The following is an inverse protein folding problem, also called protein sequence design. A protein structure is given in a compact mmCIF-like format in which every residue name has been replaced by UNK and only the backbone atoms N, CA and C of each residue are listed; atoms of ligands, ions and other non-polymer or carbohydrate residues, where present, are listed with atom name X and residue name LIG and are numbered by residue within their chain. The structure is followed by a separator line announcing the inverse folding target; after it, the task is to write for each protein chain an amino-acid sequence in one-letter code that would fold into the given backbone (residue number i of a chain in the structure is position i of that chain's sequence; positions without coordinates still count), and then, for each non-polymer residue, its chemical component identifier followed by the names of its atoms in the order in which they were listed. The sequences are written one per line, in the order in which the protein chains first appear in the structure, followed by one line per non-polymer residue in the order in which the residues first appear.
data_IF_526554921839
#
_entry.id   IF_526554921839
#
_cell.length_a   1.000
_cell.length_b   1.000
_cell.length_c   1.000
_cell.angle_alpha   90.00
_cell.angle_beta   90.00
_cell.angle_gamma   90.00
#
_symmetry.space_group_name_H-M   'P 1'
#
loop_
_entity.id
_entity.type
_entity.pdbx_description
1 polymer ?
#
# COMPACT_ATOMS: atom_id res chain seq x y z
N UNK A 1 -46.68 -1.70 -38.18
CA UNK A 1 -46.34 -0.68 -36.57
C UNK A 1 -44.83 -0.26 -37.40
N UNK A 2 -44.45 0.96 -37.55
CA UNK A 2 -43.08 2.20 -37.51
C UNK A 2 -42.44 1.59 -36.07
N UNK A 3 -41.16 0.92 -35.92
CA UNK A 3 -40.55 0.95 -35.05
C UNK A 3 -39.27 1.79 -35.22
N UNK A 4 -39.21 2.92 -34.17
CA UNK A 4 -38.56 4.11 -33.96
C UNK A 4 -37.69 3.96 -32.80
N UNK A 5 -36.42 3.74 -32.87
CA UNK A 5 -35.27 3.80 -32.19
C UNK A 5 -34.72 4.89 -32.19
N UNK A 6 -35.17 5.40 -30.73
CA UNK A 6 -34.40 6.97 -30.27
C UNK A 6 -32.97 6.54 -30.00
N UNK A 7 -31.99 7.17 -30.47
CA UNK A 7 -30.65 7.12 -29.84
C UNK A 7 -30.47 7.68 -28.86
N UNK A 8 -29.82 6.96 -27.78
CA UNK A 8 -29.12 7.19 -26.22
C UNK A 8 -28.38 7.35 -26.19
N UNK A 9 -27.20 8.69 -26.44
CA UNK A 9 -26.05 8.98 -26.20
C UNK A 9 -25.54 8.79 -24.66
N UNK A 10 -25.02 7.80 -24.39
CA UNK A 10 -24.12 8.05 -23.08
C UNK A 10 -23.23 8.22 -22.88
N UNK A 11 -22.66 9.96 -22.67
CA UNK A 11 -21.51 10.23 -22.09
C UNK A 11 -21.50 9.56 -21.08
N UNK A 12 -19.92 8.74 -21.51
CA UNK A 12 -19.16 8.21 -20.51
C UNK A 12 -18.05 9.30 -20.14
N UNK A 13 -17.98 9.21 -18.63
CA UNK A 13 -17.19 10.40 -18.28
C UNK A 13 -15.84 9.94 -18.46
N UNK A 14 -14.55 10.65 -18.69
CA UNK A 14 -13.36 10.24 -18.84
C UNK A 14 -12.98 9.99 -17.35
N UNK A 15 -12.89 8.97 -17.27
CA UNK A 15 -11.34 8.39 -16.00
C UNK A 15 -9.89 8.87 -16.17
N UNK A 16 -9.29 9.31 -15.56
CA UNK A 16 -8.07 9.29 -15.51
C UNK A 16 -7.33 8.61 -14.66
N UNK A 17 -6.92 7.52 -14.94
CA UNK A 17 -5.98 6.21 -14.34
C UNK A 17 -4.26 6.21 -14.26
N UNK A 18 -4.19 8.08 -13.94
CA UNK A 18 -2.82 8.56 -13.75
C UNK A 18 -2.55 9.11 -12.62
N UNK A 19 -2.20 9.58 -11.57
CA UNK A 19 -1.68 10.45 -10.55
C UNK A 19 -2.27 12.11 -11.31
N UNK A 20 -2.76 12.84 -10.46
CA UNK A 20 -2.97 14.34 -10.88
C UNK A 20 -1.43 14.97 -9.64
N UNK A 21 -1.06 15.58 -10.98
CA UNK A 21 0.79 16.23 -10.24
C UNK A 21 -0.14 18.00 -9.69
N UNK A 22 0.62 18.24 -8.70
CA UNK A 22 0.73 19.79 -8.35
C UNK A 22 1.20 20.55 -8.87
N UNK A 23 0.24 22.07 -9.19
CA UNK A 23 1.52 22.89 -10.17
C UNK A 23 2.32 23.88 -9.07
N UNK A 24 2.60 23.36 -7.91
CA UNK A 24 3.47 23.87 -7.10
C UNK A 24 4.59 23.60 -7.18
N UNK A 25 5.70 24.56 -6.18
CA UNK A 25 6.95 24.47 -6.25
C UNK A 25 7.53 22.59 -5.29
N UNK A 26 6.39 22.09 -5.12
CA UNK A 26 6.47 20.45 -4.32
C UNK A 26 5.84 19.90 -5.12
N UNK A 27 6.85 19.19 -5.59
CA UNK A 27 6.01 17.85 -6.88
C UNK A 27 5.30 16.75 -5.84
N UNK A 28 4.25 17.02 -5.39
CA UNK A 28 3.31 16.06 -5.40
C UNK A 28 2.23 15.44 -6.11
N UNK A 29 2.19 14.32 -6.36
CA UNK A 29 1.12 13.69 -7.00
C UNK A 29 0.09 13.03 -6.01
N UNK A 30 -1.14 13.05 -6.44
CA UNK A 30 -2.29 12.34 -6.11
C UNK A 30 -2.95 11.54 -6.74
N UNK A 31 -3.39 10.33 -6.29
CA UNK A 31 -4.01 8.99 -6.59
C UNK A 31 -5.25 8.49 -5.85
N UNK A 32 -6.51 8.99 -6.63
CA UNK A 32 -7.69 8.95 -5.93
C UNK A 32 -7.52 7.14 -6.07
N UNK A 33 -9.48 7.09 -5.49
CA UNK A 33 -9.83 5.72 -5.02
C UNK A 33 -9.92 5.02 -6.69
N UNK A 34 -10.29 5.93 -7.73
CA UNK A 34 -11.08 5.61 -8.84
C UNK A 34 -9.94 5.31 -9.66
N UNK A 35 -8.56 5.60 -9.45
CA UNK A 35 -7.48 5.32 -10.58
C UNK A 35 -7.16 3.99 -9.80
N UNK A 36 -7.05 3.38 -8.50
CA UNK A 36 -6.59 2.50 -7.89
C UNK A 36 -8.16 1.30 -7.98
N UNK A 37 -8.79 1.87 -8.45
CA UNK A 37 -10.38 0.49 -8.33
C UNK A 37 -9.77 0.64 -10.02
N UNK A 38 -9.60 0.81 -11.17
CA UNK A 38 -8.86 0.64 -12.17
C UNK A 38 -7.97 0.31 -12.39
N UNK A 39 -6.62 0.29 -11.52
CA UNK A 39 -5.42 -0.64 -11.60
C UNK A 39 -5.67 -1.61 -10.96
N UNK A 40 -6.54 -2.40 -9.53
CA UNK A 40 -6.83 -3.29 -9.32
C UNK A 40 -5.29 -3.76 -8.33
N UNK A 41 -4.95 -2.91 -7.39
CA UNK A 41 -3.45 -3.30 -6.84
C UNK A 41 -3.63 -3.93 -5.89
N UNK A 42 -2.73 -5.36 -6.19
CA UNK A 42 -2.64 -6.26 -5.08
C UNK A 42 -1.64 -5.93 -3.81
N UNK A 43 -0.59 -4.85 -3.96
CA UNK A 43 0.24 -4.25 -2.73
C UNK A 43 0.29 -2.76 -3.15
N UNK A 44 0.61 -2.16 -1.91
CA UNK A 44 1.03 -0.45 -2.14
C UNK A 44 2.03 -0.24 -3.20
N UNK A 45 3.01 -0.99 -3.36
CA UNK A 45 3.97 -0.65 -4.38
C UNK A 45 3.51 -0.77 -6.03
N UNK A 46 2.28 -1.89 -5.65
CA UNK A 46 1.48 -1.17 -7.25
C UNK A 46 1.34 0.14 -7.82
N UNK A 47 0.70 1.07 -6.70
CA UNK A 47 0.79 2.47 -7.10
C UNK A 47 1.41 3.09 -7.61
N UNK A 48 2.81 3.22 -7.39
CA UNK A 48 3.78 3.52 -8.18
C UNK A 48 3.96 3.63 -9.50
N UNK A 49 3.14 2.80 -10.02
CA UNK A 49 3.31 2.82 -11.59
C UNK A 49 2.39 3.58 -12.13
N UNK A 50 1.77 4.27 -11.41
CA UNK A 50 0.24 5.47 -11.54
C UNK A 50 1.21 7.02 -11.75
N UNK A 51 2.26 7.01 -11.15
CA UNK A 51 3.42 8.11 -10.64
C UNK A 51 3.85 8.78 -11.84
N UNK A 52 4.09 9.56 -12.63
CA UNK A 52 4.42 10.20 -13.63
C UNK A 52 6.35 9.94 -13.49
N UNK A 53 6.67 8.72 -14.74
CA UNK A 53 7.63 8.63 -14.58
C UNK A 53 8.00 6.69 -13.59
N UNK A 54 6.98 6.25 -13.37
CA UNK A 54 6.56 5.36 -11.82
C UNK A 54 6.93 4.41 -13.50
N UNK A 55 7.62 3.20 -12.40
CA UNK A 55 8.17 1.75 -13.31
C UNK A 55 6.91 0.94 -12.87
N UNK A 56 6.37 -0.14 -13.68
CA UNK A 56 5.19 -1.26 -13.47
C UNK A 56 5.97 -2.30 -12.12
N UNK A 57 5.58 -1.92 -11.17
CA UNK A 57 6.36 -3.41 -10.18
C UNK A 57 6.25 -4.68 -10.36
N UNK A 58 7.06 -5.46 -10.54
CA UNK A 58 7.16 -6.94 -10.49
C UNK A 58 6.08 -7.60 -9.42
N UNK A 59 5.06 -8.08 -10.16
CA UNK A 59 4.28 -8.86 -8.74
C UNK A 59 4.78 -9.53 -7.98
N UNK A 60 5.67 -10.28 -8.08
CA UNK A 60 6.12 -11.27 -7.47
C UNK A 60 6.29 -10.44 -6.09
N UNK A 61 5.97 -10.88 -4.83
CA UNK A 61 6.32 -10.66 -3.22
C UNK A 61 7.34 -11.42 -2.60
N UNK A 62 8.77 -11.95 -3.49
CA UNK A 62 9.91 -12.57 -2.79
C UNK A 62 10.40 -11.21 -2.24
N UNK A 63 11.00 -11.16 -1.03
CA UNK A 63 11.14 -9.91 -0.42
C UNK A 63 10.67 -8.88 -0.05
N UNK A 64 11.15 -7.74 0.87
CA UNK A 64 10.39 -6.79 1.43
C UNK A 64 10.81 -5.73 0.21
N UNK A 65 9.53 -4.56 -0.19
CA UNK A 65 9.56 -4.11 -1.09
C UNK A 65 9.30 -2.39 -0.39
N UNK A 66 10.35 -1.80 -1.13
CA UNK A 66 10.58 -0.34 -0.15
C UNK A 66 10.28 0.59 -1.31
N UNK A 67 9.82 1.91 -0.66
CA UNK A 67 9.80 2.94 -1.68
C UNK A 67 11.38 3.45 -1.82
N UNK A 68 11.29 4.21 -3.13
CA UNK A 68 12.37 4.43 -3.73
C UNK A 68 11.87 5.56 -4.38
N UNK A 69 12.20 7.01 -4.22
CA UNK A 69 11.25 8.21 -4.46
C UNK A 69 12.55 8.83 -5.56
N UNK A 70 13.96 8.76 -4.87
CA UNK A 70 14.71 9.64 -5.91
C UNK A 70 16.44 8.58 -5.60
N UNK A 71 15.72 8.19 -7.11
CA UNK A 71 17.42 7.38 -7.46
C UNK A 71 18.13 7.79 -8.40
N UNK A 72 19.05 8.11 -8.38
CA UNK A 72 19.97 8.50 -9.72
C UNK A 72 20.68 7.09 -9.66
N UNK A 73 20.21 6.08 -10.82
CA UNK A 73 20.75 5.45 -11.51
C UNK A 73 22.09 4.82 -10.92
N UNK A 74 22.20 4.14 -10.09
CA UNK A 74 23.04 3.04 -9.47
C UNK A 74 23.11 1.90 -9.15
N UNK A 75 22.59 0.64 -9.73
CA UNK A 75 22.06 -0.61 -8.75
C UNK A 75 23.31 -1.29 -7.69
N UNK A 76 23.52 -0.47 -7.09
CA UNK A 76 24.64 -0.98 -6.16
C UNK A 76 24.17 -0.88 -4.55
N UNK A 77 23.83 -2.32 -3.67
CA UNK A 77 23.46 -2.47 -3.02
C UNK A 77 23.85 -1.41 -1.49
N UNK A 78 24.22 -0.34 -1.32
CA UNK A 78 24.25 0.34 -0.55
C UNK A 78 23.35 1.54 -0.70
N UNK A 79 22.32 1.90 -1.72
CA UNK A 79 21.24 2.59 -1.52
C UNK A 79 19.93 1.64 -0.87
N UNK A 80 19.91 0.19 -0.34
CA UNK A 80 18.61 -0.33 -0.05
C UNK A 80 18.19 0.51 1.49
N UNK A 81 18.89 1.55 1.73
CA UNK A 81 18.46 2.49 3.08
C UNK A 81 17.97 3.26 2.88
N UNK A 82 18.04 4.34 1.31
CA UNK A 82 17.45 5.20 1.29
C UNK A 82 15.82 5.49 1.37
N UNK A 83 14.98 4.23 1.21
CA UNK A 83 13.74 4.06 1.81
C UNK A 83 13.74 4.94 3.34
N UNK A 84 14.64 4.81 4.37
CA UNK A 84 14.45 5.38 5.30
C UNK A 84 13.91 6.80 5.30
N UNK A 85 14.77 7.49 4.52
CA UNK A 85 14.50 9.05 4.33
C UNK A 85 12.69 9.50 3.62
N UNK A 86 12.00 7.77 3.68
CA UNK A 86 10.82 8.08 3.12
C UNK A 86 9.87 8.25 4.50
N UNK A 87 8.91 8.51 4.73
CA UNK A 87 7.86 8.90 5.96
C UNK A 87 6.95 8.45 5.46
N UNK A 88 6.07 7.33 5.72
CA UNK A 88 4.68 7.11 5.45
C UNK A 88 3.69 7.29 7.05
N UNK A 89 2.33 8.23 6.56
CA UNK A 89 1.69 9.15 7.32
C UNK A 89 0.61 8.55 7.22
N UNK A 90 -0.38 7.59 7.68
CA UNK A 90 -2.15 6.86 7.55
C UNK A 90 -2.78 7.80 8.47
N UNK A 91 -4.07 8.38 8.10
CA UNK A 91 -4.55 9.23 8.75
C UNK A 91 -3.78 10.28 9.78
N UNK A 92 -2.99 10.61 9.63
CA UNK A 92 -2.32 11.80 10.26
C UNK A 92 -0.92 11.32 11.40
N UNK A 93 -1.28 9.50 11.44
CA UNK A 93 -0.17 9.11 12.39
C UNK A 93 0.65 8.39 11.39
N UNK A 94 2.33 9.01 11.60
CA UNK A 94 3.29 8.19 11.34
C UNK A 94 3.59 6.70 11.26
N UNK A 95 4.29 5.92 10.65
CA UNK A 95 4.40 4.46 10.48
C UNK A 95 5.68 4.22 10.89
N UNK A 96 6.18 3.94 12.08
CA UNK A 96 7.01 3.17 12.98
C UNK A 96 7.39 1.97 11.97
N UNK A 97 9.14 2.56 11.52
CA UNK A 97 9.71 0.44 10.77
C UNK A 97 10.80 0.29 12.00
N UNK A 98 11.13 0.99 13.50
CA UNK A 98 12.01 0.45 14.44
C UNK A 98 12.72 -1.15 14.63
N UNK A 99 11.18 -1.55 14.37
CA UNK A 99 11.33 -3.30 14.87
C UNK A 99 10.97 -3.93 13.20
N UNK A 100 11.54 -3.30 12.34
CA UNK A 100 11.66 -4.07 11.18
C UNK A 100 12.94 -4.77 10.91
N UNK A 101 12.65 -6.00 11.00
CA UNK A 101 14.11 -6.48 10.74
C UNK A 101 14.04 -7.80 9.71
N UNK A 102 13.07 -7.29 8.93
CA UNK A 102 12.72 -7.80 7.48
C UNK A 102 14.34 -8.09 6.47
N UNK A 103 14.88 -9.15 6.16
CA UNK A 103 15.83 -8.75 5.25
C UNK A 103 15.22 -8.71 3.63
N UNK A 104 16.16 -7.49 3.02
CA UNK A 104 15.82 -7.31 1.52
C UNK A 104 17.07 -8.60 1.33
N UNK A 105 15.51 -9.34 -0.03
CA UNK A 105 16.77 -9.69 -1.12
C UNK A 105 16.71 -9.17 -2.04
N UNK A 106 17.74 -8.40 -1.63
CA UNK A 106 18.51 -7.92 -3.28
C UNK A 106 19.87 -8.89 -3.83
N UNK A 107 19.82 -9.12 -4.80
CA UNK A 107 20.87 -9.71 -5.51
C UNK A 107 21.09 -11.00 -4.81
N UNK A 108 20.98 -12.31 -5.45
CA UNK A 108 21.64 -13.59 -4.89
C UNK A 108 23.14 -13.74 -5.02
N UNK A 109 23.89 -12.75 -5.44
CA UNK A 109 25.40 -13.10 -5.49
C UNK A 109 25.98 -11.60 -4.50
N UNK A 110 25.09 -11.40 -4.17
CA UNK A 110 25.60 -10.34 -3.00
C UNK A 110 25.50 -10.82 -1.68
N UNK A 111 26.53 -11.49 -1.20
CA UNK A 111 26.22 -12.49 0.26
C UNK A 111 26.35 -11.61 1.76
N UNK A 112 27.13 -9.89 1.30
CA UNK A 112 27.70 -9.48 2.32
C UNK A 112 26.38 -8.17 2.62
N UNK A 113 26.02 -7.57 1.73
CA UNK A 113 25.02 -6.55 1.81
C UNK A 113 23.87 -6.78 2.51
N UNK A 114 23.36 -8.04 2.22
CA UNK A 114 21.61 -7.91 2.80
C UNK A 114 21.93 -8.52 4.70
N UNK A 115 23.23 -8.61 5.04
CA UNK A 115 22.79 -8.78 6.56
C UNK A 115 23.18 -7.48 6.96
N UNK A 116 24.03 -6.10 6.39
CA UNK A 116 24.01 -5.20 7.17
C UNK A 116 22.49 -3.66 7.36
N UNK A 117 21.71 -3.83 6.80
CA UNK A 117 20.73 -3.10 7.13
C UNK A 117 19.70 -3.84 7.72
N UNK A 118 19.33 -3.43 9.22
CA UNK A 118 18.84 -3.99 10.26
C UNK A 118 16.95 -3.51 9.77
N UNK A 119 17.27 -2.15 9.14
CA UNK A 119 15.83 -1.41 8.97
C UNK A 119 15.98 -0.65 7.33
N UNK A 120 15.12 -1.15 6.62
CA UNK A 120 15.27 -0.66 5.46
C UNK A 120 13.86 -0.07 4.94
N UNK A 121 13.22 0.67 6.04
CA UNK A 121 11.87 1.56 5.69
C UNK A 121 10.71 0.87 6.08
N UNK A 122 9.67 1.21 5.30
CA UNK A 122 8.30 0.74 5.25
C UNK A 122 8.45 -0.52 4.31
N UNK A 123 8.02 -1.80 4.71
CA UNK A 123 7.62 -2.73 3.74
C UNK A 123 5.82 -2.48 2.92
N UNK A 124 5.91 -2.23 2.04
CA UNK A 124 4.77 -1.61 1.31
C UNK A 124 3.94 -2.93 1.04
N UNK A 125 4.45 -4.35 1.01
CA UNK A 125 3.68 -5.78 0.95
C UNK A 125 2.75 -5.28 1.99
N UNK A 126 2.81 -4.73 3.20
CA UNK A 126 2.20 -4.51 4.41
C UNK A 126 1.01 -3.99 4.21
N UNK A 127 1.10 -2.86 3.39
CA UNK A 127 -0.22 -1.74 3.60
C UNK A 127 -0.99 -2.30 2.30
N UNK A 128 -2.43 -3.07 2.42
CA UNK A 128 -3.55 -3.55 1.83
C UNK A 128 -3.81 -1.41 1.20
N UNK A 129 -4.12 -2.03 0.11
CA UNK A 129 -5.07 -0.87 -1.02
C UNK A 129 -6.75 -0.65 -0.62
N UNK A 130 -7.21 -2.00 -0.01
CA UNK A 130 -8.93 -1.62 0.00
C UNK A 130 -9.51 -0.73 0.97
N UNK A 131 -8.37 -0.43 2.04
CA UNK A 131 -9.44 0.53 2.50
C UNK A 131 -8.51 2.06 2.12
N UNK A 132 -7.52 2.26 1.50
CA UNK A 132 -7.69 3.39 0.80
C UNK A 132 -8.52 4.46 -0.26
N UNK A 133 -8.95 5.52 0.32
CA UNK A 133 -8.96 6.50 0.02
C UNK A 133 -8.21 7.11 -1.01
N UNK A 134 -7.44 7.96 -0.80
CA UNK A 134 -6.41 8.66 -1.84
C UNK A 134 -4.84 8.08 -0.98
N UNK A 135 -3.94 8.39 -1.99
CA UNK A 135 -2.66 8.45 -1.76
C UNK A 135 -2.03 9.80 -2.28
N UNK A 136 -1.05 10.32 -1.35
CA UNK A 136 -0.35 12.26 -2.45
C UNK A 136 1.14 11.52 -1.40
N UNK A 137 2.07 11.51 -2.47
CA UNK A 137 3.24 11.17 -2.51
C UNK A 137 3.93 12.74 -2.68
N UNK A 138 4.48 13.14 -1.74
CA UNK A 138 5.44 14.83 -1.79
C UNK A 138 6.95 14.42 -2.28
N UNK A 139 7.31 14.25 -3.36
CA UNK A 139 9.06 14.65 -3.86
C UNK A 139 9.38 15.69 -3.47
N UNK A 140 10.19 15.71 -3.05
CA UNK A 140 11.01 16.71 -2.74
C UNK A 140 11.55 17.50 -1.55
N UNK A 141 11.26 18.73 -1.50
CA UNK A 141 10.92 19.48 0.42
C UNK A 141 9.87 19.25 0.69
N UNK A 142 9.53 18.96 1.55
CA UNK A 142 8.06 19.09 1.96
C UNK A 142 8.35 19.87 2.94
N UNK A 143 7.01 19.74 3.67
CA UNK A 143 6.43 21.28 4.75
C UNK A 143 7.34 20.54 5.79
N UNK A 144 7.23 21.56 6.63
CA UNK A 144 8.29 21.59 7.76
C UNK A 144 7.47 21.17 9.01
N UNK A 145 6.36 21.01 8.29
CA UNK A 145 5.14 19.91 9.34
C UNK A 145 6.32 18.35 9.26
N UNK A 146 6.51 17.87 8.32
CA UNK A 146 7.21 16.50 7.90
C UNK A 146 8.66 16.44 8.46
N UNK A 147 8.99 16.37 9.45
CA UNK A 147 10.50 16.51 10.11
C UNK A 147 11.24 15.05 9.65
N UNK A 148 12.48 15.33 9.61
CA UNK A 148 13.41 13.97 9.72
C UNK A 148 13.48 13.49 8.65
N UNK A 149 13.33 14.20 6.69
CA UNK A 149 13.02 13.62 5.80
C UNK A 149 13.81 14.32 4.68
N UNK A 150 14.74 13.29 3.98
CA UNK A 150 15.48 13.40 3.08
C UNK A 150 15.25 12.99 1.40
N UNK A 151 14.24 12.33 1.85
CA UNK A 151 13.66 11.82 0.40
C UNK A 151 12.10 11.72 0.01
N UNK A 152 11.27 12.08 0.64
CA UNK A 152 9.77 12.38 0.67
C UNK A 152 8.79 11.86 2.01
N UNK A 153 7.73 12.23 1.33
CA UNK A 153 6.36 11.43 2.41
C UNK A 153 5.42 11.23 1.58
N UNK A 154 4.75 9.98 1.80
CA UNK A 154 3.77 9.13 1.22
C UNK A 154 2.84 9.40 2.53
N UNK A 155 1.66 10.35 2.19
CA UNK A 155 0.10 10.62 3.23
C UNK A 155 -0.63 9.63 2.15
N UNK A 156 -1.26 8.59 3.16
CA UNK A 156 -2.02 7.74 3.03
C UNK A 156 -3.37 8.46 3.70
N UNK A 157 -4.59 8.49 3.18
CA UNK A 157 -6.04 9.09 3.70
C UNK A 157 -6.55 7.42 3.61
N UNK A 158 -7.33 7.09 4.73
CA UNK A 158 -8.59 5.83 4.45
C UNK A 158 -9.64 6.30 4.62
N UNK A 159 -10.56 5.54 4.21
CA UNK A 159 -12.15 5.84 3.67
C UNK A 159 -12.66 6.15 4.94
N UNK A 160 -13.34 7.21 5.17
CA UNK A 160 -13.92 7.69 6.21
C UNK A 160 -15.15 7.78 5.79
N UNK A 161 -15.60 7.54 5.01
CA UNK A 161 -17.16 7.63 4.44
C UNK A 161 -18.12 6.48 4.46
N UNK A 162 -19.41 6.37 5.21
CA UNK A 162 -20.21 5.33 4.69
C UNK A 162 -20.36 4.77 3.32
N UNK A 163 -19.77 3.07 3.64
CA UNK A 163 -19.71 2.52 1.90
C UNK A 163 -20.95 1.44 2.54
N UNK A 164 -21.37 0.76 1.07
CA UNK A 164 -21.92 -0.51 1.19
C UNK A 164 -20.99 -1.74 1.38
N UNK A 165 -21.22 -2.80 1.92
CA UNK A 165 -20.58 -3.64 1.50
C UNK A 165 -19.72 -3.96 0.20
N UNK A 166 -18.40 -3.64 0.24
CA UNK A 166 -17.36 -3.89 -0.83
C UNK A 166 -16.69 -5.41 -0.43
N UNK A 167 -16.77 -5.84 -1.40
CA UNK A 167 -16.32 -7.54 -1.14
C UNK A 167 -15.23 -7.70 -3.01
N UNK A 168 -13.72 -7.87 -2.15
CA UNK A 168 -12.58 -7.98 -3.90
C UNK A 168 -12.59 -8.93 -3.55
N UNK A 169 -12.60 -10.16 -4.48
CA UNK A 169 -11.91 -11.28 -4.74
C UNK A 169 -10.72 -11.21 -5.68
N UNK A 170 -9.43 -11.35 -5.72
CA UNK A 170 -8.74 -11.20 -7.39
C UNK A 170 -7.83 -12.33 -7.11
N UNK A 171 -7.81 -13.41 -7.85
CA UNK A 171 -7.04 -14.68 -8.69
C UNK A 171 -6.01 -14.07 -9.52
N UNK A 172 -4.81 -14.31 -9.78
CA UNK A 172 -4.18 -14.50 -10.83
C UNK A 172 -2.66 -15.72 -10.50
N UNK A 173 -1.94 -15.27 -11.80
CA UNK A 173 -1.31 -17.19 -11.50
C UNK A 173 -0.11 -16.44 -10.51
N UNK A 174 -0.22 -15.47 -9.89
CA UNK A 174 0.86 -15.12 -8.53
C UNK A 174 0.34 -15.17 -7.26
N UNK A 175 -1.11 -15.26 -7.22
CA UNK A 175 -1.70 -14.80 -5.91
C UNK A 175 -3.04 -15.09 -6.29
N UNK A 176 -3.82 -14.97 -4.65
CA UNK A 176 -5.13 -15.09 -4.68
C UNK A 176 -5.77 -13.75 -3.61
N UNK A 177 -6.31 -13.19 -3.83
CA UNK A 177 -6.37 -11.76 -2.94
C UNK A 177 -7.92 -11.52 -2.76
N UNK A 178 -8.43 -11.89 -1.40
CA UNK A 178 -9.51 -11.56 -0.74
C UNK A 178 -9.60 -10.53 0.27
N UNK A 179 -10.52 -9.31 0.09
CA UNK A 179 -11.32 -8.60 0.71
C UNK A 179 -12.39 -8.10 0.96
N UNK A 180 -12.73 -7.68 2.60
CA UNK A 180 -14.27 -7.44 2.71
C UNK A 180 -14.02 -5.93 3.45
N UNK A 181 -14.86 -5.42 3.05
CA UNK A 181 -14.95 -3.84 3.98
C UNK A 181 -16.37 -3.05 4.29
N UNK A 182 -16.80 -2.72 4.79
CA UNK A 182 -18.04 -1.76 5.24
C UNK A 182 -18.26 -0.78 6.07
N UNK A 183 -18.71 0.28 5.59
CA UNK A 183 -18.63 1.37 6.52
C UNK A 183 -20.20 1.72 6.93
N UNK A 184 -20.43 1.91 8.31
CA UNK A 184 -21.86 1.88 8.21
C UNK A 184 -22.02 3.70 9.07
N UNK A 185 -22.75 4.56 8.69
CA UNK A 185 -23.09 5.81 9.24
C UNK A 185 -24.16 5.47 10.19
N UNK A 186 -23.81 6.28 11.33
CA UNK A 186 -25.18 6.46 12.27
C UNK A 186 -26.12 7.60 11.83
N UNK A 187 -27.18 7.59 12.67
CA UNK A 187 -28.79 8.49 12.20
C UNK A 187 -28.10 10.07 12.73
N UNK A 188 -26.99 10.18 13.05
CA UNK A 188 -26.59 11.18 13.45
C UNK A 188 -26.14 12.64 12.03
N UNK A 189 -25.59 11.44 11.43
CA UNK A 189 -24.72 11.76 10.28
C UNK A 189 -23.49 12.43 10.42
N UNK A 190 -23.41 11.89 11.52
CA UNK A 190 -21.36 12.94 12.10
C UNK A 190 -20.61 11.71 12.14
N UNK A 191 -21.33 10.25 12.66
CA UNK A 191 -20.77 9.21 13.32
C UNK A 191 -20.59 8.12 11.95
N UNK A 192 -19.13 7.81 11.76
CA UNK A 192 -18.93 6.41 10.88
C UNK A 192 -18.23 5.50 11.44
N UNK A 193 -18.13 4.37 11.18
CA UNK A 193 -17.84 3.30 11.80
C UNK A 193 -17.35 2.50 10.55
N UNK A 194 -16.36 2.33 10.39
CA UNK A 194 -15.89 1.79 9.04
C UNK A 194 -14.97 0.23 9.73
N UNK A 195 -15.15 -0.93 8.99
CA UNK A 195 -14.41 -2.31 9.45
C UNK A 195 -13.87 -2.61 7.75
N UNK A 196 -12.45 -3.56 8.18
CA UNK A 196 -12.35 -3.90 6.50
C UNK A 196 -11.35 -4.57 7.22
N UNK A 197 -11.08 -6.02 6.54
CA UNK A 197 -10.41 -7.00 6.46
C UNK A 197 -9.94 -7.59 5.68
N UNK A 198 -8.70 -8.35 5.02
CA UNK A 198 -7.80 -8.99 3.69
C UNK A 198 -7.26 -9.86 3.92
N UNK A 199 -7.46 -11.00 3.13
CA UNK A 199 -5.97 -11.59 3.32
C UNK A 199 -5.63 -11.74 1.90
N UNK A 200 -4.10 -12.12 1.44
CA UNK A 200 -3.04 -12.06 0.20
C UNK A 200 -2.73 -13.47 0.62
N UNK A 201 -2.59 -14.30 -0.44
CA UNK A 201 -1.58 -15.65 -0.51
C UNK A 201 -0.89 -15.48 -2.08
N UNK A 202 0.31 -15.07 -1.86
CA UNK A 202 1.03 -14.57 -3.31
C UNK A 202 2.07 -15.71 -3.13
N UNK A 203 2.50 -15.91 -4.77
CA UNK A 203 3.46 -17.42 -4.96
C UNK A 203 4.56 -16.18 -6.03
N UNK A 204 5.81 -16.87 -5.89
CA UNK A 204 6.73 -15.83 -6.47
C UNK A 204 7.00 -16.74 -8.19
N UNK A 205 6.78 -17.84 -8.15
CA UNK A 205 6.33 -18.74 -9.59
C UNK A 205 4.89 -19.10 -9.20
N UNK A 206 4.36 -19.36 -10.27
CA UNK A 206 3.23 -20.22 -10.12
C UNK A 206 3.47 -22.04 -9.62
N UNK A 207 4.66 -22.22 -10.55
CA UNK A 207 5.14 -23.50 -10.60
C UNK A 207 5.59 -23.85 -9.22
N UNK A 208 6.55 -22.97 -8.83
CA UNK A 208 6.98 -22.74 -7.22
C UNK A 208 6.08 -22.86 -6.44
N UNK A 209 5.66 -23.72 -5.14
CA UNK A 209 5.07 -23.72 -4.33
C UNK A 209 5.87 -23.45 -2.87
N UNK A 210 7.36 -23.51 -2.99
CA UNK A 210 8.11 -23.67 -1.88
C UNK A 210 8.06 -22.04 -1.21
N UNK A 211 7.80 -20.97 -2.53
CA UNK A 211 8.28 -19.30 -1.44
C UNK A 211 6.76 -19.23 -2.13
N UNK A 212 5.97 -18.78 -0.59
CA UNK A 212 5.00 -17.79 -0.65
C UNK A 212 5.39 -16.90 0.60
N UNK A 213 4.29 -15.59 0.35
CA UNK A 213 4.36 -14.46 1.14
C UNK A 213 2.54 -14.21 1.29
N UNK A 214 2.09 -14.45 2.57
CA UNK A 214 0.91 -14.39 3.11
C UNK A 214 1.13 -12.72 3.70
N UNK A 215 -0.43 -12.37 3.49
CA UNK A 215 -0.62 -11.13 4.19
C UNK A 215 -1.98 -11.36 5.12
N UNK A 216 -2.53 -11.11 5.89
CA UNK A 216 -3.43 -10.69 6.74
C UNK A 216 -3.38 -9.32 7.71
N UNK A 217 -4.75 -8.65 6.84
CA UNK A 217 -4.95 -7.37 7.35
C UNK A 217 -6.44 -7.05 7.95
N UNK A 218 -6.72 -6.25 9.22
CA UNK A 218 -8.02 -5.57 9.47
C UNK A 218 -7.64 -4.59 9.92
N UNK A 219 -8.57 -3.81 10.13
CA UNK A 219 -8.81 -2.57 10.35
C UNK A 219 -10.36 -2.44 10.72
N UNK A 220 -10.67 -1.70 11.88
CA UNK A 220 -11.85 -1.00 12.35
C UNK A 220 -11.61 0.60 13.40
N UNK A 221 -12.28 1.45 12.36
CA UNK A 221 -11.95 3.04 12.67
C UNK A 221 -13.59 3.44 13.09
N UNK A 222 -13.50 4.53 14.13
CA UNK A 222 -14.28 5.22 13.93
C UNK A 222 -14.11 6.98 14.02
N UNK A 223 -15.26 7.38 13.23
CA UNK A 223 -14.90 8.79 12.86
C UNK A 223 -15.97 9.70 13.35
N UNK A 224 -15.44 10.57 14.08
CA UNK A 224 -16.79 11.13 14.49
C UNK A 224 -16.41 12.76 14.21
N UNK A 225 -17.54 13.56 13.94
CA UNK A 225 -17.31 15.47 13.60
C UNK A 225 -18.39 16.12 14.61
N UNK A 226 -17.94 16.95 15.12
CA UNK A 226 -19.17 17.85 16.09
C UNK A 226 -18.98 19.04 15.30
N UNK A 227 -19.85 19.76 15.42
CA UNK A 227 -19.73 20.88 15.20
C UNK A 227 -19.93 22.10 16.51
N UNK A 228 -19.06 22.60 17.05
CA UNK A 228 -19.06 23.86 17.61
C UNK A 228 -19.04 25.64 17.46
N UNK A 229 -20.50 25.19 17.64
CA UNK A 229 -20.84 26.71 16.97
C UNK A 229 -21.03 26.62 15.55
N UNK A 230 -21.13 28.02 15.14
CA UNK A 230 -21.42 28.19 13.49
C UNK A 230 -20.20 28.10 12.87
N UNK A 231 -19.03 28.26 13.16
CA UNK A 231 -17.81 28.10 12.22
C UNK A 231 -16.80 27.25 12.69
N UNK A 232 -16.94 26.50 13.53
CA UNK A 232 -15.87 25.67 14.02
C UNK A 232 -16.20 23.48 14.02
N UNK A 233 -15.52 23.05 13.39
CA UNK A 233 -15.62 21.92 12.86
C UNK A 233 -14.45 20.64 13.36
N UNK A 234 -14.84 20.17 14.58
CA UNK A 234 -13.37 19.24 15.14
C UNK A 234 -14.12 18.03 14.53
N UNK A 235 -13.02 17.36 14.02
CA UNK A 235 -13.16 15.38 12.89
C UNK A 235 -11.92 15.16 14.34
N UNK A 236 -12.58 13.90 14.83
CA UNK A 236 -11.91 13.08 15.63
C UNK A 236 -11.76 11.57 14.83
N UNK A 237 -10.99 10.95 14.76
CA UNK A 237 -10.76 9.96 14.22
C UNK A 237 -9.92 8.78 15.24
N UNK A 238 -10.61 7.67 16.20
CA UNK A 238 -9.76 6.54 16.24
C UNK A 238 -10.08 5.53 15.61
N UNK A 239 -8.46 4.91 15.78
CA UNK A 239 -8.73 3.06 14.85
C UNK A 239 -8.14 2.60 15.47
N UNK A 240 -8.10 0.98 15.52
CA UNK A 240 -7.15 -0.34 15.61
C UNK A 240 -6.81 -0.71 13.89
N UNK A 241 -5.58 -1.19 13.55
CA UNK A 241 -5.64 -1.30 12.99
C UNK A 241 -4.58 -2.59 12.84
N UNK A 242 -4.58 -3.64 12.21
CA UNK A 242 -3.64 -5.18 12.52
C UNK A 242 -2.79 -5.23 11.20
N UNK A 243 -1.82 -5.61 10.64
CA UNK A 243 -1.26 -6.44 9.66
C UNK A 243 -0.16 -7.14 9.89
N UNK A 244 -0.15 -8.41 9.65
CA UNK A 244 0.75 -9.61 9.68
C UNK A 244 0.97 -10.54 8.39
N UNK A 245 2.43 -10.39 7.78
CA UNK A 245 2.59 -10.77 7.03
C UNK A 245 3.56 -12.39 7.32
N UNK A 246 3.64 -13.37 6.79
CA UNK A 246 4.25 -14.41 6.63
C UNK A 246 5.07 -14.84 5.15
N UNK A 247 6.53 -14.35 5.45
CA UNK A 247 7.69 -14.49 4.27
C UNK A 247 7.75 -16.37 4.00
N UNK A 248 7.74 -16.77 3.50
CA UNK A 248 8.23 -18.26 3.64
C UNK A 248 9.17 -18.89 2.69
N UNK A 249 10.06 -19.21 2.73
CA UNK A 249 11.25 -19.88 1.83
C UNK A 249 11.53 -21.19 2.37
N UNK A 250 11.09 -22.29 1.21
CA UNK A 250 11.14 -23.75 1.65
C UNK A 250 12.43 -24.09 0.77
N UNK A 251 13.54 -25.29 1.24
CA UNK A 251 15.00 -25.71 0.65
C UNK A 251 14.17 -26.62 -0.97
N UNK A 252 13.86 -26.48 -1.91
CA UNK A 252 13.95 -27.13 -2.42
C UNK A 252 14.53 -28.91 -2.73
N UNK A 253 13.73 -29.88 -2.46
CA UNK A 253 14.49 -31.19 -2.37
C UNK A 253 15.07 -31.74 -3.50
N UNK A 254 15.03 -31.47 -4.69
CA UNK A 254 15.39 -31.77 -5.59
C UNK A 254 16.84 -31.17 -5.81
N UNK A 255 17.41 -29.46 -5.19
CA UNK A 255 18.17 -29.07 -5.56
C UNK A 255 19.23 -29.92 -4.46
N UNK A 256 20.44 -30.32 -4.17
CA UNK A 256 20.97 -30.98 -3.19
C UNK A 256 22.28 -29.65 -2.52
N UNK A 257 22.37 -28.91 -3.74
CA UNK A 257 23.14 -27.86 -3.14
C UNK A 257 23.00 -26.67 -2.37
N UNK A 258 21.62 -26.32 -2.46
CA UNK A 258 21.05 -25.63 -2.17
C UNK A 258 20.58 -25.68 -0.44
N UNK A 259 21.26 -26.25 0.72
CA UNK A 259 21.21 -26.55 2.05
C UNK A 259 20.53 -25.68 3.23
N UNK A 260 20.80 -23.94 2.55
CA UNK A 260 20.77 -23.11 3.54
C UNK A 260 19.80 -21.86 3.78
N UNK A 261 18.45 -22.32 2.48
CA UNK A 261 17.54 -21.44 1.80
C UNK A 261 16.28 -21.24 2.48
N UNK A 262 16.31 -21.98 3.79
CA UNK A 262 15.05 -22.03 4.42
C UNK A 262 15.13 -21.20 5.31
N UNK A 263 13.83 -20.46 5.01
CA UNK A 263 13.58 -19.62 6.11
C UNK A 263 12.38 -18.90 6.36
N UNK A 264 11.45 -18.67 7.43
CA UNK A 264 10.50 -18.38 7.74
C UNK A 264 10.35 -16.88 8.32
N UNK A 265 10.13 -15.91 7.84
CA UNK A 265 10.03 -14.37 8.56
C UNK A 265 8.31 -14.46 8.65
N UNK A 266 8.43 -13.90 9.88
CA UNK A 266 6.96 -12.67 10.13
C UNK A 266 6.98 -11.71 10.61
N UNK A 267 6.04 -10.46 10.20
CA UNK A 267 6.37 -9.35 10.71
C UNK A 267 4.68 -9.41 11.18
N UNK A 268 4.31 -8.40 12.14
CA UNK A 268 3.38 -8.06 12.28
C UNK A 268 3.09 -6.60 13.13
N UNK A 269 2.29 -6.33 12.86
CA UNK A 269 2.61 -3.93 13.24
C UNK A 269 0.71 -3.96 13.20
N UNK A 270 0.77 -3.95 14.46
CA UNK A 270 -0.26 -2.89 15.26
C UNK A 270 -0.44 -1.36 15.14
N UNK A 271 -1.33 -0.95 15.27
CA UNK A 271 -1.15 1.04 15.43
C UNK A 271 -2.82 0.94 15.88
N UNK A 272 -2.77 1.71 16.76
CA UNK A 272 -4.21 2.51 17.80
C UNK A 272 -4.53 4.32 17.60
#
# INVERSE_FOLDING_TARGET
LPFSLKPSSTALREVVVTASESKGITSASKIDRTAMEHLQPTSFSDLLALLPGGKTSDPKMNGAKNITLREVGTSSSNYNTSSLGTKFIIDGAPISTDANMQRLLTDPNTTFDAYNAVNAGVDMRNISTDNIESVEIIRGIPSVEYNDLTSGVVIIKQKQKATPVEARIKADQYGKLFSIGKGVEWKDQRTVLSADAGFLDSYNDPRDRLNNFKRINASVRLNKKWLLGNEHRLNWTAGISYSGNIDNVKTDPDIQTQQEDNYKSSYHSGRW
#
